data_IF_344841245337
#
_entry.id   IF_344841245337
#
_cell.length_a   1.000
_cell.length_b   1.000
_cell.length_c   1.000
_cell.angle_alpha   90.00
_cell.angle_beta   90.00
_cell.angle_gamma   90.00
#
_symmetry.space_group_name_H-M   'P 1'
#
loop_
_entity.id
_entity.type
_entity.pdbx_description
1 polymer ?
#
# COMPACT_ATOMS: atom_id res chain seq x y z
N UNK A 1 32.56 16.42 -31.48
CA UNK A 1 31.95 16.86 -30.02
C UNK A 1 30.61 16.14 -29.90
N UNK A 2 30.61 14.95 -27.97
CA UNK A 2 29.86 14.18 -27.79
C UNK A 2 28.39 15.31 -27.26
N UNK A 3 27.27 14.74 -27.57
CA UNK A 3 26.37 15.83 -26.32
C UNK A 3 26.33 14.99 -25.07
N UNK A 4 26.99 15.89 -24.28
CA UNK A 4 26.21 15.29 -22.87
C UNK A 4 24.81 15.64 -22.59
N UNK A 5 24.05 14.36 -22.11
CA UNK A 5 22.46 14.19 -22.00
C UNK A 5 22.62 14.95 -20.91
N UNK A 6 22.54 15.65 -20.04
CA UNK A 6 22.06 16.25 -18.57
C UNK A 6 20.78 15.08 -18.16
N UNK A 7 21.71 14.52 -17.11
CA UNK A 7 20.85 13.37 -16.46
C UNK A 7 20.02 14.25 -15.09
N UNK A 8 18.68 14.34 -15.36
CA UNK A 8 17.67 15.34 -14.28
C UNK A 8 16.49 14.39 -14.43
N UNK A 9 15.67 13.80 -13.33
CA UNK A 9 16.05 13.57 -12.04
C UNK A 9 15.31 12.61 -11.32
N UNK A 10 15.96 12.07 -10.15
CA UNK A 10 15.15 11.56 -9.15
C UNK A 10 13.82 11.68 -8.50
N UNK A 11 12.90 11.00 -9.55
CA UNK A 11 11.69 10.89 -9.07
C UNK A 11 11.11 9.71 -7.95
N UNK A 12 11.43 9.81 -6.34
CA UNK A 12 10.89 8.92 -6.12
C UNK A 12 9.52 8.40 -5.55
N UNK A 13 8.56 9.49 -6.25
CA UNK A 13 6.90 9.41 -6.28
C UNK A 13 6.75 9.15 -8.06
N UNK A 14 6.40 7.97 -7.71
CA UNK A 14 6.10 7.36 -9.31
C UNK A 14 4.91 7.34 -9.61
N UNK A 15 3.86 7.58 -8.69
CA UNK A 15 2.52 8.34 -8.22
C UNK A 15 1.99 8.82 -7.00
N UNK A 16 2.44 10.07 -6.76
CA UNK A 16 2.04 10.76 -5.40
C UNK A 16 0.66 10.85 -4.71
N UNK A 17 -0.12 10.55 -5.79
CA UNK A 17 -1.40 10.76 -5.54
C UNK A 17 -2.43 9.35 -4.69
N UNK A 18 -1.14 8.52 -5.02
CA UNK A 18 -1.62 6.92 -5.12
C UNK A 18 -0.92 6.80 -3.59
N UNK A 19 0.07 6.75 -3.49
CA UNK A 19 0.89 6.75 -2.04
C UNK A 19 0.42 7.27 -1.16
N UNK A 20 0.44 8.59 -1.01
CA UNK A 20 -0.49 9.76 -0.04
C UNK A 20 -2.14 9.05 0.06
N UNK A 21 -2.88 9.00 -0.69
CA UNK A 21 -4.20 8.12 -0.21
C UNK A 21 -4.54 6.69 0.06
N UNK A 22 -3.09 6.54 0.80
CA UNK A 22 -3.37 5.05 0.69
C UNK A 22 -2.79 5.10 2.34
N UNK A 23 -1.59 6.35 2.24
CA UNK A 23 -1.02 6.07 3.51
C UNK A 23 -1.33 6.98 4.46
N UNK A 24 -2.08 7.66 3.85
CA UNK A 24 -3.24 9.06 4.48
C UNK A 24 -4.50 7.90 4.99
N UNK A 25 -4.89 7.24 4.04
CA UNK A 25 -6.26 6.54 4.91
C UNK A 25 -5.79 5.10 5.93
N UNK A 26 -4.69 4.59 6.03
CA UNK A 26 -4.26 3.77 6.59
C UNK A 26 -3.59 4.58 8.11
N UNK A 27 -3.26 5.82 8.08
CA UNK A 27 -2.49 6.37 9.22
C UNK A 27 -3.76 7.35 9.77
N UNK A 28 -5.22 7.90 9.10
CA UNK A 28 -6.41 7.96 9.85
C UNK A 28 -6.74 6.77 10.23
N UNK A 29 -7.06 5.36 9.91
CA UNK A 29 -7.56 4.20 10.27
C UNK A 29 -6.55 3.84 11.97
N UNK A 30 -5.31 4.15 11.56
CA UNK A 30 -4.32 3.77 12.98
C UNK A 30 -4.48 4.94 13.68
N UNK A 31 -4.95 6.25 13.63
CA UNK A 31 -5.69 7.26 14.56
C UNK A 31 -6.65 7.15 15.30
N UNK A 32 -7.53 6.82 14.41
CA UNK A 32 -8.43 6.74 14.99
C UNK A 32 -8.90 5.58 16.09
N UNK A 33 -8.27 3.99 16.35
CA UNK A 33 -8.14 3.08 16.91
C UNK A 33 -7.54 3.74 18.17
N UNK A 34 -6.12 4.54 18.26
CA UNK A 34 -5.77 5.24 19.17
C UNK A 34 -6.12 6.07 19.89
N UNK A 35 -6.82 6.50 19.39
CA UNK A 35 -7.58 7.90 19.71
C UNK A 35 -9.27 7.02 20.63
N UNK A 36 -9.62 6.23 20.13
CA UNK A 36 -10.72 5.60 20.81
C UNK A 36 -10.08 4.74 21.70
N UNK A 37 -9.07 4.09 21.90
CA UNK A 37 -8.07 3.44 22.86
C UNK A 37 -7.61 4.17 23.64
N UNK A 38 -7.13 5.13 23.74
CA UNK A 38 -6.84 6.53 24.92
C UNK A 38 -8.41 7.16 25.79
N UNK A 39 -9.06 7.07 24.47
CA UNK A 39 -10.37 7.78 25.73
C UNK A 39 -11.24 6.35 26.40
N UNK A 40 -11.02 5.27 25.74
CA UNK A 40 -11.18 4.09 26.80
C UNK A 40 -10.63 3.92 28.01
N UNK A 41 -8.80 4.02 28.12
CA UNK A 41 -8.13 3.70 28.48
C UNK A 41 -8.41 4.77 29.79
N UNK A 42 -8.32 6.01 29.74
CA UNK A 42 -8.57 7.04 30.32
C UNK A 42 -9.99 6.67 31.69
N UNK A 43 -11.12 6.51 30.56
CA UNK A 43 -12.37 6.20 31.42
C UNK A 43 -12.20 4.74 32.48
N UNK A 44 -11.45 3.55 32.04
CA UNK A 44 -11.39 2.81 32.68
C UNK A 44 -10.55 3.17 33.84
N UNK A 45 -9.72 3.66 33.58
CA UNK A 45 -8.60 4.21 34.49
C UNK A 45 -9.53 5.38 35.69
N UNK A 46 -10.38 6.11 35.18
CA UNK A 46 -10.92 7.21 36.37
C UNK A 46 -12.14 6.37 36.72
N UNK A 47 -12.98 5.27 36.66
CA UNK A 47 -13.76 4.50 37.12
C UNK A 47 -12.67 3.39 38.22
N UNK A 48 -11.90 3.60 37.91
CA UNK A 48 -10.95 2.45 39.10
C UNK A 48 -10.70 3.64 40.01
N UNK A 49 -10.37 4.89 39.76
CA UNK A 49 -9.80 5.52 40.77
C UNK A 49 -11.07 6.06 41.38
N UNK A 50 -12.23 5.92 41.07
CA UNK A 50 -13.72 6.32 41.65
C UNK A 50 -14.06 5.35 43.11
N UNK A 51 -13.42 3.94 42.55
CA UNK A 51 -13.93 2.85 43.51
C UNK A 51 -12.84 2.72 44.53
N UNK A 52 -12.48 3.87 44.87
CA UNK A 52 -11.07 3.76 46.34
C UNK A 52 -11.87 3.81 47.67
N UNK A 53 -11.87 2.47 47.63
CA UNK A 53 -12.89 1.93 49.11
C UNK A 53 -11.59 0.87 49.26
N UNK A 54 -10.46 0.37 48.61
CA UNK A 54 -9.52 -0.76 48.86
C UNK A 54 -7.84 -1.12 49.29
N UNK A 55 -7.76 0.23 49.23
CA UNK A 55 -5.94 0.69 49.23
C UNK A 55 -5.32 0.84 48.06
N UNK A 56 -4.16 0.56 48.62
CA UNK A 56 -2.74 1.02 47.06
C UNK A 56 -2.38 -0.08 46.19
N UNK A 57 -2.78 -1.64 46.74
CA UNK A 57 -2.69 -3.04 45.78
C UNK A 57 -3.85 -3.01 45.25
N UNK A 58 -4.89 -2.53 45.91
CA UNK A 58 -6.31 -3.23 44.67
C UNK A 58 -6.22 -2.14 43.30
N UNK A 59 -5.44 -0.85 43.77
CA UNK A 59 -5.56 0.19 42.60
C UNK A 59 -4.95 -0.04 41.45
N UNK A 60 -3.54 -0.79 41.95
CA UNK A 60 -2.25 -0.97 41.19
C UNK A 60 -3.41 -2.26 40.32
N UNK A 61 -3.82 -3.21 40.73
CA UNK A 61 -4.27 -3.89 40.18
C UNK A 61 -5.24 -3.93 38.80
N UNK A 62 -6.30 -3.11 39.59
CA UNK A 62 -7.11 -2.57 38.69
C UNK A 62 -6.73 -1.80 37.79
N UNK A 63 -5.38 -0.61 37.51
CA UNK A 63 -4.62 0.25 36.56
C UNK A 63 -4.38 -0.46 35.34
N UNK A 64 -3.75 -1.55 36.18
CA UNK A 64 -2.79 -2.71 35.25
C UNK A 64 -3.74 -3.71 34.15
N UNK A 65 -4.90 -4.30 35.20
CA UNK A 65 -6.09 -4.79 34.21
C UNK A 65 -6.88 -3.75 32.97
N UNK A 66 -7.00 -2.41 33.81
CA UNK A 66 -6.98 -1.93 32.52
C UNK A 66 -6.53 -1.34 31.59
N UNK A 67 -5.07 -1.17 31.66
CA UNK A 67 -3.91 -1.28 30.49
C UNK A 67 -4.21 -2.41 29.88
N UNK A 68 -4.12 -3.22 30.61
CA UNK A 68 -4.13 -4.55 29.85
C UNK A 68 -5.13 -4.83 29.09
N UNK A 69 -6.51 -4.56 28.92
CA UNK A 69 -7.67 -4.79 28.42
C UNK A 69 -7.87 -3.92 27.53
N UNK A 70 -7.17 -2.77 27.43
CA UNK A 70 -7.10 -1.41 26.31
C UNK A 70 -6.17 -2.15 25.63
N UNK A 71 -5.05 -2.57 25.92
CA UNK A 71 -4.11 -3.19 24.65
C UNK A 71 -4.22 -4.24 24.03
N UNK A 72 -4.65 -5.54 24.63
CA UNK A 72 -5.73 -6.20 23.74
C UNK A 72 -6.81 -5.83 22.90
N UNK A 73 -7.81 -4.93 23.19
CA UNK A 73 -8.55 -4.30 22.27
C UNK A 73 -7.49 -3.36 21.37
N UNK A 74 -7.15 -2.79 21.13
CA UNK A 74 -6.11 -2.04 20.53
C UNK A 74 -5.20 -3.19 19.31
N UNK A 75 -4.73 -4.57 20.14
CA UNK A 75 -4.00 -4.96 19.04
C UNK A 75 -5.27 -6.03 18.06
N UNK A 76 -5.86 -6.70 18.64
CA UNK A 76 -7.18 -6.97 17.85
C UNK A 76 -8.13 -6.40 16.90
N UNK A 77 -7.72 -4.71 17.25
CA UNK A 77 -8.80 -3.94 15.92
C UNK A 77 -7.14 -3.49 15.17
N UNK A 78 -6.17 -3.19 15.89
CA UNK A 78 -4.94 -2.57 14.62
C UNK A 78 -4.42 -4.01 13.60
N UNK A 79 -4.70 -5.20 13.75
CA UNK A 79 -4.13 -6.32 13.19
C UNK A 79 -5.02 -6.59 12.14
N UNK A 80 -6.40 -7.02 12.48
CA UNK A 80 -6.79 -6.86 10.75
C UNK A 80 -7.04 -5.59 9.83
N UNK A 81 -7.20 -4.63 10.74
CA UNK A 81 -6.89 -3.21 9.66
C UNK A 81 -5.63 -3.34 8.77
N UNK A 82 -4.32 -3.74 9.75
CA UNK A 82 -3.26 -3.30 9.20
C UNK A 82 -3.31 -4.59 7.77
N UNK A 83 -3.94 -6.29 7.89
CA UNK A 83 -3.72 -6.86 6.99
C UNK A 83 -4.39 -6.55 6.13
N UNK A 84 -5.85 -6.05 6.03
CA UNK A 84 -6.82 -5.46 5.27
C UNK A 84 -5.98 -4.61 4.14
N UNK A 85 -5.99 -3.88 4.84
CA UNK A 85 -4.67 -2.98 3.99
C UNK A 85 -3.51 -3.33 3.30
N UNK A 86 -2.74 -3.89 3.62
CA UNK A 86 -1.78 -4.81 3.16
C UNK A 86 -1.97 -5.36 1.91
N UNK A 87 -2.94 -6.90 2.31
CA UNK A 87 -3.36 -7.23 0.98
C UNK A 87 -4.07 -6.53 0.38
N UNK A 88 -4.80 -5.44 0.13
CA UNK A 88 -5.85 -5.02 -0.36
C UNK A 88 -4.59 -3.99 -1.91
N UNK A 89 -3.86 -3.43 -0.70
CA UNK A 89 -2.20 -2.95 -1.81
C UNK A 89 -1.59 -3.83 -2.31
N UNK A 90 -1.00 -4.92 -1.98
CA UNK A 90 -0.50 -6.30 -2.46
C UNK A 90 -0.89 -6.61 -3.88
N UNK A 91 -2.70 -6.89 -3.97
CA UNK A 91 -3.52 -7.05 -5.14
C UNK A 91 -3.35 -6.03 -6.48
N UNK A 92 -2.82 -5.31 -5.84
CA UNK A 92 -2.58 -4.38 -6.91
C UNK A 92 -1.33 -3.64 -7.65
N UNK A 93 -0.52 -4.63 -7.04
CA UNK A 93 1.05 -4.95 -7.63
C UNK A 93 0.53 -6.18 -8.36
N UNK A 94 1.03 -7.79 -7.48
CA UNK A 94 0.89 -8.87 -8.00
C UNK A 94 -0.03 -8.98 -9.29
N UNK A 95 -1.42 -8.96 -8.96
CA UNK A 95 -2.28 -8.72 -10.17
C UNK A 95 -2.07 -8.03 -11.38
N UNK A 96 -1.53 -7.17 -11.67
CA UNK A 96 -0.72 -6.39 -12.85
C UNK A 96 0.12 -7.36 -12.96
N UNK A 97 1.08 -7.47 -12.38
CA UNK A 97 2.46 -8.33 -12.51
C UNK A 97 2.43 -9.51 -13.58
N UNK A 98 1.26 -10.24 -13.20
CA UNK A 98 0.83 -11.79 -13.67
C UNK A 98 0.84 -11.31 -15.52
N UNK A 99 -0.27 -10.29 -15.91
CA UNK A 99 -0.32 -10.12 -16.87
C UNK A 99 0.58 -9.66 -17.70
N UNK A 100 2.03 -8.56 -16.93
CA UNK A 100 2.65 -7.71 -17.59
C UNK A 100 3.71 -8.69 -17.89
N UNK A 101 3.71 -9.99 -17.21
CA UNK A 101 4.90 -11.28 -17.65
C UNK A 101 4.24 -12.12 -18.81
N UNK A 102 3.32 -12.03 -18.94
CA UNK A 102 2.43 -12.99 -19.65
C UNK A 102 2.53 -12.48 -21.52
N UNK A 103 2.32 -10.84 -20.98
CA UNK A 103 2.32 -9.66 -22.29
C UNK A 103 4.07 -10.25 -22.68
N UNK A 104 4.87 -9.66 -21.91
CA UNK A 104 6.10 -9.72 -22.25
C UNK A 104 6.60 -10.77 -22.57
N UNK A 105 6.85 -12.43 -21.83
CA UNK A 105 6.75 -13.55 -23.00
C UNK A 105 6.03 -13.43 -24.39
N UNK A 106 5.01 -13.35 -24.67
CA UNK A 106 4.66 -13.18 -26.03
C UNK A 106 5.59 -12.17 -27.36
N UNK A 107 5.64 -10.83 -26.30
CA UNK A 107 6.28 -10.31 -27.22
C UNK A 107 7.68 -10.40 -27.32
N UNK A 108 8.51 -11.27 -26.28
CA UNK A 108 9.56 -11.66 -26.09
C UNK A 108 9.87 -12.91 -27.42
N UNK A 109 8.46 -13.58 -27.87
CA UNK A 109 8.19 -14.54 -28.86
C UNK A 109 7.87 -14.05 -30.43
N UNK A 110 7.85 -12.67 -30.49
CA UNK A 110 7.50 -12.55 -31.56
C UNK A 110 6.29 -11.81 -31.92
N UNK A 111 5.51 -11.74 -31.17
CA UNK A 111 4.13 -11.66 -30.72
C UNK A 111 4.53 -10.06 -30.16
N UNK A 112 4.61 -8.61 -31.40
CA UNK A 112 4.57 -7.80 -30.89
C UNK A 112 2.87 -6.73 -30.91
N UNK A 113 1.88 -8.06 -31.60
CA UNK A 113 0.88 -7.32 -31.19
C UNK A 113 -0.05 -7.37 -30.26
N UNK A 114 0.26 -7.70 -28.84
CA UNK A 114 0.13 -8.01 -27.57
C UNK A 114 0.14 -6.29 -26.71
N UNK A 115 -0.87 -6.67 -26.28
CA UNK A 115 -1.12 -5.30 -25.52
C UNK A 115 -1.20 -5.25 -23.93
N UNK A 116 -0.85 -4.44 -22.90
CA UNK A 116 -1.36 -4.66 -21.33
C UNK A 116 -2.04 -3.48 -21.41
N UNK A 117 -3.58 -3.91 -20.89
CA UNK A 117 -4.39 -3.19 -19.86
C UNK A 117 -4.53 -2.84 -18.35
N UNK A 118 -4.26 -2.24 -17.86
CA UNK A 118 -4.24 -2.29 -16.31
C UNK A 118 -5.63 -1.62 -15.86
N UNK A 119 -6.26 -1.43 -14.78
CA UNK A 119 -7.28 -0.54 -14.22
C UNK A 119 -6.70 0.62 -13.97
N UNK A 120 -7.85 1.88 -13.90
CA UNK A 120 -6.92 3.01 -13.23
C UNK A 120 -6.68 3.00 -12.14
N UNK A 121 -5.35 3.65 -11.66
CA UNK A 121 -4.70 3.31 -10.58
C UNK A 121 -4.10 1.96 -9.75
N UNK A 122 -3.51 1.39 -10.68
CA UNK A 122 -3.04 -0.16 -10.33
C UNK A 122 -1.58 0.53 -10.34
N UNK A 123 -0.57 0.11 -10.05
CA UNK A 123 0.70 0.72 -9.38
C UNK A 123 1.18 0.44 -10.45
N UNK A 124 1.22 -0.37 -11.58
CA UNK A 124 2.25 -0.63 -12.65
C UNK A 124 1.68 -0.17 -13.69
N UNK A 125 0.49 0.88 -13.75
CA UNK A 125 0.03 1.56 -15.38
C UNK A 125 1.15 1.94 -16.20
N UNK A 126 2.01 2.76 -15.63
CA UNK A 126 3.04 3.97 -16.53
C UNK A 126 4.32 2.57 -16.68
N UNK A 127 4.17 1.65 -16.46
CA UNK A 127 5.17 0.52 -16.19
C UNK A 127 4.16 -0.29 -17.85
N UNK A 128 2.88 -0.53 -17.81
CA UNK A 128 2.33 -0.96 -18.62
C UNK A 128 2.41 -0.19 -20.17
N UNK A 129 1.83 1.28 -20.38
CA UNK A 129 2.15 2.38 -21.06
C UNK A 129 3.58 1.92 -21.60
N UNK A 130 4.56 2.40 -21.12
CA UNK A 130 6.06 1.79 -21.40
C UNK A 130 5.92 1.23 -22.20
N UNK A 131 5.92 -0.19 -21.75
CA UNK A 131 5.62 -1.44 -22.52
C UNK A 131 4.92 -1.52 -23.76
N UNK A 132 3.63 -1.13 -23.50
CA UNK A 132 2.94 -0.64 -24.78
C UNK A 132 3.37 -0.24 -25.93
N UNK A 133 4.40 0.97 -25.52
CA UNK A 133 4.98 1.88 -26.23
C UNK A 133 6.12 0.55 -27.08
N UNK A 134 6.70 0.11 -26.13
CA UNK A 134 7.44 -0.17 -26.67
C UNK A 134 7.53 -1.70 -27.75
N UNK A 135 6.36 -2.08 -27.34
CA UNK A 135 5.67 -2.96 -28.34
C UNK A 135 5.39 -2.68 -29.96
N UNK A 136 4.71 -1.51 -29.42
CA UNK A 136 4.32 -0.56 -30.66
C UNK A 136 5.50 -0.29 -32.16
N UNK A 137 6.85 -0.18 -31.12
CA UNK A 137 7.92 0.61 -32.13
C UNK A 137 8.23 -0.57 -32.49
N UNK A 138 8.53 -1.92 -32.01
CA UNK A 138 8.99 -3.05 -32.38
C UNK A 138 8.10 -3.80 -33.50
N UNK A 139 6.80 -3.76 -33.55
CA UNK A 139 6.02 -3.81 -34.61
C UNK A 139 6.15 -3.63 -36.18
N UNK A 140 6.44 -1.49 -35.66
CA UNK A 140 6.89 -1.20 -37.02
C UNK A 140 7.61 -1.25 -37.61
N UNK A 141 8.72 -1.79 -36.59
CA UNK A 141 10.45 -1.94 -37.33
C UNK A 141 10.31 -3.20 -38.03
N UNK A 142 9.54 -4.75 -37.27
CA UNK A 142 9.09 -5.52 -38.06
C UNK A 142 8.56 -5.81 -39.21
N UNK A 143 7.68 -4.69 -39.72
CA UNK A 143 7.13 -4.44 -40.66
C UNK A 143 7.77 -3.65 -41.89
N UNK A 144 8.91 -3.01 -41.40
CA UNK A 144 9.59 -2.17 -42.20
C UNK A 144 10.69 -3.29 -42.90
N UNK A 145 10.89 -4.35 -42.10
CA UNK A 145 12.25 -5.00 -42.94
C UNK A 145 11.65 -6.36 -43.43
N UNK A 146 10.02 -6.53 -42.98
CA UNK A 146 9.39 -7.45 -44.33
C UNK A 146 9.13 -7.28 -45.34
N UNK A 147 9.16 -5.81 -45.85
CA UNK A 147 8.82 -5.27 -46.97
C UNK A 147 10.05 -4.88 -47.69
N UNK A 148 11.36 -5.05 -47.60
CA UNK A 148 12.30 -4.71 -48.12
C UNK A 148 13.10 -6.41 -48.54
#
# INVERSE_FOLDING_TARGET
>A
MRPKHPYKRRQYLVDPAYQLRFVTRVFMAVMGVVVVSSILSSALLAVNMYRVELGLHAMLIGCLIAVAVTLLIELLLAIPIVYIFGVRSSHRIVGPMKRIKQTLEAIGKGDFSQRITLRQGDALEDLAKSINQMAINLQQRSARSSGS
#
